data_IF_384472234902
#
_entry.id   IF_384472234902
#
_cell.length_a   1.000
_cell.length_b   1.000
_cell.length_c   1.000
_cell.angle_alpha   90.00
_cell.angle_beta   90.00
_cell.angle_gamma   90.00
#
_symmetry.space_group_name_H-M   'P 1'
#
loop_
_entity.id
_entity.type
_entity.pdbx_description
1 polymer ?
#
# COMPACT_ATOMS: atom_id res chain seq x y z
N UNK A 1 -8.06 39.40 -6.70
CA UNK A 1 -6.42 39.27 -7.01
C UNK A 1 -6.20 37.90 -6.82
N UNK A 2 -5.55 37.76 -7.98
CA UNK A 2 -5.16 35.96 -8.04
C UNK A 2 -3.56 36.18 -7.47
N UNK A 3 -3.61 34.68 -6.55
CA UNK A 3 -2.14 34.41 -6.11
C UNK A 3 -1.09 34.46 -7.70
N UNK A 4 0.09 34.54 -7.39
CA UNK A 4 1.45 34.44 -8.69
C UNK A 4 1.17 33.20 -8.89
N UNK A 5 0.55 32.11 -8.26
CA UNK A 5 0.35 31.04 -8.85
C UNK A 5 -0.67 30.51 -9.64
N UNK A 6 -1.68 31.34 -9.88
CA UNK A 6 -2.55 31.50 -10.57
C UNK A 6 -3.95 30.61 -10.61
N UNK A 7 -4.17 30.51 -9.07
CA UNK A 7 -5.17 29.21 -8.74
C UNK A 7 -6.23 30.67 -7.51
N UNK A 8 -7.31 30.22 -7.98
CA UNK A 8 -8.46 31.25 -7.19
C UNK A 8 -8.36 31.22 -5.76
N UNK A 9 -8.55 32.74 -5.15
CA UNK A 9 -8.14 32.37 -3.55
C UNK A 9 -9.50 31.50 -2.81
N UNK A 10 -10.68 31.78 -3.35
CA UNK A 10 -11.39 30.82 -2.95
C UNK A 10 -11.54 29.33 -2.47
N UNK A 11 -10.22 28.77 -2.77
CA UNK A 11 -9.81 27.18 -2.23
C UNK A 11 -8.65 27.48 -1.31
N UNK A 12 -8.54 28.13 -1.04
CA UNK A 12 -7.67 28.40 0.72
C UNK A 12 -8.76 28.52 1.87
N UNK A 13 -8.04 27.58 2.67
CA UNK A 13 -8.83 28.00 3.98
C UNK A 13 -7.93 29.13 4.84
N UNK A 14 -8.24 29.22 5.90
CA UNK A 14 -7.56 30.54 7.00
C UNK A 14 -6.19 30.16 7.39
N UNK A 15 -6.03 29.08 7.25
CA UNK A 15 -4.46 28.68 7.41
C UNK A 15 -3.36 29.27 6.50
N UNK A 16 -3.62 29.50 5.23
CA UNK A 16 -3.39 29.19 3.59
C UNK A 16 -2.62 28.40 3.45
N UNK A 17 -3.07 26.56 3.46
CA UNK A 17 -2.87 25.82 2.80
C UNK A 17 -3.95 25.35 2.01
N UNK A 18 -3.61 24.59 1.19
CA UNK A 18 -4.23 23.72 -0.03
C UNK A 18 -5.42 22.82 0.87
N UNK A 19 -6.22 23.74 1.72
CA UNK A 19 -7.03 22.78 2.42
C UNK A 19 -8.11 21.09 1.68
N UNK A 20 -7.21 20.22 2.52
CA UNK A 20 -7.67 19.07 1.50
C UNK A 20 -9.27 18.58 2.37
N UNK A 21 -10.68 18.33 1.53
CA UNK A 21 -11.45 18.29 1.72
C UNK A 21 -12.02 17.19 0.97
N UNK A 22 -11.33 15.82 1.46
CA UNK A 22 -12.39 14.61 1.00
C UNK A 22 -14.26 14.72 0.99
N UNK A 23 -14.63 15.40 -0.04
CA UNK A 23 -15.89 15.45 0.02
C UNK A 23 -16.71 13.76 0.58
N UNK A 24 -17.40 14.37 1.47
CA UNK A 24 -17.95 13.35 2.27
C UNK A 24 -18.78 12.20 0.97
N UNK A 25 -18.91 12.65 0.05
CA UNK A 25 -19.78 11.97 -1.40
C UNK A 25 -19.03 10.61 -1.94
N UNK A 26 -17.89 11.16 -1.92
CA UNK A 26 -16.61 9.87 -2.21
C UNK A 26 -16.77 8.89 -1.43
N UNK A 27 -16.30 9.29 -0.09
CA UNK A 27 -16.78 8.17 0.99
C UNK A 27 -17.70 7.68 0.45
N UNK A 28 -18.86 7.48 0.32
CA UNK A 28 -19.92 7.11 0.03
C UNK A 28 -20.26 6.29 -0.96
N UNK A 29 -19.60 6.67 -2.06
CA UNK A 29 -19.79 5.83 -2.95
C UNK A 29 -19.31 4.56 -3.16
N UNK A 30 -17.91 4.54 -2.36
CA UNK A 30 -17.10 3.25 -2.06
C UNK A 30 -18.05 2.76 -1.38
N UNK A 31 -19.12 2.72 -0.98
CA UNK A 31 -19.84 1.66 0.01
C UNK A 31 -20.91 1.14 -0.51
N UNK A 32 -21.77 0.96 -0.97
CA UNK A 32 -22.89 1.26 -2.21
C UNK A 32 -22.41 0.39 -3.21
N UNK A 33 -21.41 0.11 -3.89
CA UNK A 33 -21.63 -0.79 -5.33
C UNK A 33 -21.64 -2.17 -5.05
N UNK A 34 -21.31 -2.53 -3.62
CA UNK A 34 -21.44 -4.29 -4.22
C UNK A 34 -22.11 -5.06 -3.00
N UNK A 35 -22.55 -5.91 -3.05
CA UNK A 35 -23.41 -7.15 -1.92
C UNK A 35 -21.82 -7.52 -1.18
N UNK A 36 -21.03 -7.02 -0.38
CA UNK A 36 -20.18 -7.17 0.41
C UNK A 36 -19.86 -6.60 1.64
N UNK A 37 -19.60 -7.38 2.82
CA UNK A 37 -19.54 -6.32 3.95
C UNK A 37 -17.59 -5.74 3.84
N UNK A 38 -17.98 -4.51 3.20
CA UNK A 38 -16.44 -3.73 3.41
C UNK A 38 -16.23 -3.09 4.30
N UNK A 39 -15.52 -3.09 5.11
CA UNK A 39 -14.82 -1.97 6.11
C UNK A 39 -14.02 -1.32 5.64
N UNK A 40 -14.34 0.10 5.13
CA UNK A 40 -13.48 0.76 5.14
C UNK A 40 -13.47 1.79 6.80
N UNK A 41 -11.53 1.50 6.94
CA UNK A 41 -11.43 2.20 7.92
C UNK A 41 -11.20 4.01 7.49
N UNK A 42 -13.03 4.59 7.63
CA UNK A 42 -13.02 6.16 7.55
C UNK A 42 -13.14 7.22 8.74
N UNK A 43 -12.27 8.05 8.66
CA UNK A 43 -12.59 8.98 9.55
C UNK A 43 -13.46 9.19 10.17
N UNK A 44 -13.71 9.15 11.78
CA UNK A 44 -14.81 9.04 12.43
C UNK A 44 -14.97 8.12 13.14
N UNK A 45 -14.97 6.98 12.93
CA UNK A 45 -15.43 5.62 13.48
C UNK A 45 -14.58 5.88 15.07
N UNK A 46 -15.02 6.70 16.08
CA UNK A 46 -15.02 6.69 17.39
C UNK A 46 -14.83 5.10 17.55
N UNK A 47 -13.81 3.86 17.64
CA UNK A 47 -13.96 2.83 18.03
C UNK A 47 -13.81 3.05 19.85
N UNK A 48 -15.04 2.96 20.09
CA UNK A 48 -14.90 3.53 21.82
C UNK A 48 -14.22 2.16 22.25
N UNK A 49 -12.72 2.12 22.65
CA UNK A 49 -12.23 1.61 23.36
C UNK A 49 -12.35 1.19 24.70
N UNK A 50 -12.33 0.33 25.16
CA UNK A 50 -12.35 0.23 26.89
C UNK A 50 -11.45 1.07 27.07
N UNK A 51 -11.68 2.11 28.17
CA UNK A 51 -10.51 3.10 28.84
C UNK A 51 -9.38 2.29 29.46
N UNK A 52 -8.95 1.40 28.92
CA UNK A 52 -7.75 0.58 29.56
C UNK A 52 -6.61 0.43 28.39
N UNK A 53 -5.86 1.93 27.49
CA UNK A 53 -4.77 1.70 26.77
C UNK A 53 -4.89 1.44 25.22
N UNK A 54 -4.16 1.91 24.67
CA UNK A 54 -4.16 2.42 23.45
C UNK A 54 -4.53 3.86 23.39
N UNK A 55 -3.96 4.66 23.74
CA UNK A 55 -4.01 6.01 23.41
C UNK A 55 -3.63 5.52 22.13
N UNK A 56 -4.71 6.33 20.96
CA UNK A 56 -4.34 5.94 19.49
C UNK A 56 -3.27 6.99 19.40
N UNK A 57 -2.10 6.97 19.00
CA UNK A 57 -1.23 7.22 19.04
C UNK A 57 -1.53 8.55 18.37
N UNK A 58 -1.62 9.90 18.81
CA UNK A 58 -2.13 10.95 17.80
C UNK A 58 -1.64 10.63 16.63
N UNK A 59 -1.97 10.77 15.71
CA UNK A 59 -1.28 10.71 14.52
C UNK A 59 -0.13 11.57 14.48
N UNK A 60 1.26 10.72 14.09
CA UNK A 60 2.70 11.59 13.93
C UNK A 60 2.33 12.23 12.42
N UNK A 61 1.73 13.09 11.91
CA UNK A 61 0.87 13.75 10.41
C UNK A 61 1.24 15.41 10.98
N UNK A 62 2.62 16.11 10.60
CA UNK A 62 3.08 17.10 10.78
C UNK A 62 1.66 18.23 10.97
N UNK A 63 1.83 19.17 11.53
CA UNK A 63 0.79 19.86 11.79
C UNK A 63 1.02 20.95 10.26
N UNK A 64 2.05 21.25 10.30
CA UNK A 64 2.43 22.13 8.70
C UNK A 64 3.06 21.27 7.40
N UNK A 65 2.77 21.86 6.59
CA UNK A 65 3.17 21.26 5.14
C UNK A 65 4.64 21.01 4.91
N UNK A 66 5.26 21.96 5.44
CA UNK A 66 6.88 22.67 5.70
C UNK A 66 7.68 21.39 6.30
N UNK A 67 6.75 20.42 7.49
CA UNK A 67 7.53 19.42 8.41
C UNK A 67 7.98 18.21 7.83
N UNK A 68 6.96 17.83 6.31
CA UNK A 68 6.94 16.71 5.70
C UNK A 68 8.38 16.74 5.04
N UNK A 69 8.89 18.06 4.78
CA UNK A 69 10.68 17.82 4.10
C UNK A 69 12.06 17.86 4.62
N UNK A 70 11.54 17.61 6.20
CA UNK A 70 12.75 16.35 7.11
C UNK A 70 12.89 15.37 6.73
N UNK A 71 14.16 14.27 6.46
CA UNK A 71 14.41 12.98 6.48
C UNK A 71 13.84 12.46 7.50
N UNK A 72 13.39 12.63 8.51
CA UNK A 72 13.39 12.40 10.12
C UNK A 72 11.94 12.16 9.71
N UNK A 73 10.88 13.15 9.32
CA UNK A 73 9.58 13.48 9.21
C UNK A 73 8.84 11.96 8.35
N UNK A 74 9.99 12.02 7.21
CA UNK A 74 9.67 11.17 5.74
C UNK A 74 9.60 9.80 6.49
N UNK A 75 10.87 9.13 7.18
CA UNK A 75 10.61 8.12 7.98
C UNK A 75 9.43 7.84 9.17
N UNK A 76 9.13 8.64 9.40
CA UNK A 76 8.22 8.64 10.49
C UNK A 76 6.96 8.52 10.27
N UNK A 77 6.35 9.51 9.28
CA UNK A 77 5.09 9.40 8.27
C UNK A 77 5.16 7.71 7.40
N UNK A 78 6.27 7.48 6.82
CA UNK A 78 6.17 5.67 6.16
C UNK A 78 5.85 4.66 7.54
N UNK A 79 6.20 5.12 8.41
CA UNK A 79 5.65 4.79 10.02
C UNK A 79 4.55 4.34 10.37
N UNK A 80 3.68 5.80 9.86
CA UNK A 80 2.83 5.80 10.84
C UNK A 80 1.65 5.12 10.18
N UNK A 81 0.77 4.56 11.05
CA UNK A 81 -0.72 3.72 10.77
C UNK A 81 -1.37 3.95 9.62
N UNK A 82 -1.92 2.91 8.78
CA UNK A 82 -1.98 3.37 7.63
C UNK A 82 -3.58 3.12 7.54
N UNK A 83 -4.32 3.77 8.63
CA UNK A 83 -5.74 3.40 8.85
C UNK A 83 -6.80 3.93 8.19
N UNK A 84 -6.87 5.13 7.52
CA UNK A 84 -7.78 5.55 7.01
C UNK A 84 -7.99 4.53 5.52
N UNK A 85 -6.90 4.15 4.91
CA UNK A 85 -6.99 3.86 3.47
C UNK A 85 -6.84 2.44 3.26
N UNK A 86 -6.97 1.48 4.19
CA UNK A 86 -7.02 0.39 4.64
C UNK A 86 -9.06 -0.25 4.12
N UNK A 87 -8.90 -0.98 2.97
CA UNK A 87 -10.20 -1.63 2.53
C UNK A 87 -10.13 -3.16 2.95
N UNK A 88 -11.16 -3.69 3.49
CA UNK A 88 -11.03 -5.09 3.74
C UNK A 88 -12.73 -5.70 3.25
N UNK A 89 -12.58 -6.92 2.47
CA UNK A 89 -13.84 -7.37 2.00
C UNK A 89 -14.19 -8.43 1.93
N UNK A 90 -15.69 -9.07 2.76
CA UNK A 90 -16.09 -10.48 2.45
C UNK A 90 -16.84 -10.67 1.54
N UNK A 91 -16.33 -11.46 0.47
CA UNK A 91 -17.54 -11.57 -0.80
C UNK A 91 -18.24 -12.70 -0.33
N UNK A 92 -19.44 -12.58 -1.17
CA UNK A 92 -20.30 -13.77 -1.45
C UNK A 92 -19.93 -15.15 -1.60
N UNK A 93 -18.73 -15.16 -1.90
CA UNK A 93 -18.21 -16.43 -2.53
C UNK A 93 -16.92 -16.77 -0.86
N UNK A 94 -17.51 -16.14 -0.07
CA UNK A 94 -16.74 -16.30 0.87
C UNK A 94 -14.82 -15.63 1.44
N UNK A 95 -14.64 -15.76 0.01
CA UNK A 95 -13.53 -14.83 0.33
C UNK A 95 -13.14 -13.93 1.31
N UNK A 96 -11.84 -13.78 1.59
CA UNK A 96 -11.55 -12.03 2.19
C UNK A 96 -11.01 -11.40 1.42
N UNK A 97 -11.14 -10.34 1.16
CA UNK A 97 -10.40 -9.15 0.02
C UNK A 97 -9.46 -8.51 0.73
N UNK A 98 -8.16 -7.64 0.69
CA UNK A 98 -7.38 -6.96 0.87
C UNK A 98 -6.89 -6.19 -0.37
N UNK A 99 -7.30 -4.90 -0.01
CA UNK A 99 -6.89 -3.88 -0.73
C UNK A 99 -5.20 -3.37 0.04
N UNK A 100 -4.17 -3.44 -0.13
CA UNK A 100 -2.99 -3.16 0.30
C UNK A 100 -2.78 -1.97 -0.73
N UNK A 101 -2.42 -1.02 0.44
CA UNK A 101 -2.15 0.70 -0.19
C UNK A 101 -0.27 0.37 -0.59
N UNK A 102 0.39 -0.75 0.44
CA UNK A 102 1.63 -1.00 -0.07
C UNK A 102 2.37 -1.73 -1.46
N UNK A 103 3.10 -1.85 -1.50
CA UNK A 103 3.67 -2.70 -3.12
C UNK A 103 4.10 -3.57 -2.53
N UNK A 104 3.97 -4.99 -3.19
CA UNK A 104 4.56 -6.21 -3.14
C UNK A 104 5.94 -6.04 -4.29
N UNK A 105 6.82 -6.30 -4.05
CA UNK A 105 7.91 -6.00 -4.81
C UNK A 105 8.89 -7.30 -4.80
N UNK A 106 8.60 -8.36 -4.24
CA UNK A 106 9.34 -9.10 -4.22
C UNK A 106 9.19 -9.84 -2.42
N UNK A 107 9.34 -8.93 -1.74
CA UNK A 107 9.52 -8.85 -0.34
C UNK A 107 8.26 -10.10 0.80
N UNK A 108 7.08 -10.50 0.14
CA UNK A 108 6.28 -10.98 0.89
C UNK A 108 5.42 -10.47 1.56
N UNK A 109 5.12 -9.76 1.78
CA UNK A 109 4.37 -8.46 2.04
C UNK A 109 3.15 -9.03 2.08
N UNK A 110 2.02 -9.33 1.26
CA UNK A 110 0.98 -9.90 0.58
C UNK A 110 0.60 -11.64 1.70
N UNK A 111 1.57 -12.15 1.60
CA UNK A 111 1.96 -13.24 2.45
C UNK A 111 1.19 -13.18 4.02
N UNK A 112 2.02 -12.13 4.08
CA UNK A 112 2.18 -11.80 5.79
C UNK A 112 0.66 -10.81 6.75
N UNK A 113 0.59 -10.55 5.91
CA UNK A 113 -0.88 -9.72 5.73
C UNK A 113 -1.99 -10.31 5.89
N UNK A 114 -2.14 -11.59 4.49
CA UNK A 114 -2.96 -12.67 4.95
C UNK A 114 -2.82 -13.73 5.76
N UNK A 115 -1.71 -13.91 6.20
CA UNK A 115 -1.86 -14.57 7.81
C UNK A 115 -2.43 -13.89 8.66
N UNK A 116 -2.26 -12.33 8.97
CA UNK A 116 -3.39 -11.48 10.07
C UNK A 116 -4.39 -12.20 9.76
N UNK A 117 -4.97 -11.20 8.63
CA UNK A 117 -6.13 -11.55 8.08
C UNK A 117 -7.07 -13.04 8.35
N UNK A 118 -6.22 -14.01 7.61
CA UNK A 118 -6.72 -15.34 8.21
C UNK A 118 -6.57 -16.33 9.52
N UNK A 119 -5.50 -15.42 10.42
CA UNK A 119 -6.14 -15.71 12.04
C UNK A 119 -7.19 -15.02 12.27
N UNK A 120 -7.47 -13.97 12.76
CA UNK A 120 -8.30 -12.99 12.42
C UNK A 120 -9.94 -13.43 12.36
N UNK A 121 -10.20 -13.67 11.28
CA UNK A 121 -11.26 -14.47 10.48
C UNK A 121 -11.15 -15.95 10.62
N UNK A 122 -10.67 -16.24 11.63
CA UNK A 122 -10.85 -18.00 11.65
C UNK A 122 -10.84 -18.76 9.87
N UNK A 123 -10.55 -17.57 8.69
CA UNK A 123 -10.42 -18.91 7.34
C UNK A 123 -9.10 -19.06 6.80
N UNK A 124 -9.48 -20.17 6.03
CA UNK A 124 -8.13 -20.83 5.79
C UNK A 124 -7.35 -19.41 4.58
N UNK A 125 -5.68 -19.40 5.00
CA UNK A 125 -4.80 -18.33 4.11
C UNK A 125 -5.18 -18.58 2.20
N UNK A 126 -5.58 -19.78 2.10
CA UNK A 126 -6.20 -20.02 0.72
C UNK A 126 -7.48 -19.00 0.01
N UNK A 127 -8.25 -19.05 0.94
CA UNK A 127 -9.80 -18.11 0.94
C UNK A 127 -9.07 -16.73 1.26
N UNK A 128 -8.15 -16.01 1.71
CA UNK A 128 -7.29 -14.82 1.96
C UNK A 128 -6.76 -14.35 0.11
N UNK A 129 -7.46 -13.25 -0.33
CA UNK A 129 -6.97 -12.14 -1.53
C UNK A 129 -6.46 -11.06 -1.39
N UNK A 130 -4.78 -10.90 -1.27
CA UNK A 130 -4.25 -9.67 -1.27
C UNK A 130 -3.85 -8.93 -2.49
N UNK A 131 -3.89 -8.03 -2.99
CA UNK A 131 -3.57 -7.68 -3.99
C UNK A 131 -3.45 -6.20 -3.31
N UNK A 132 -2.28 -4.95 -3.90
CA UNK A 132 -1.78 -3.66 -4.31
C UNK A 132 -3.16 -2.80 -5.06
N UNK A 133 -3.60 -1.76 -3.77
CA UNK A 133 -4.25 -0.83 -4.66
C UNK A 133 -4.24 0.00 -5.38
N UNK A 134 -4.81 0.08 -6.41
CA UNK A 134 -4.26 1.59 -7.28
C UNK A 134 -3.86 2.54 -6.90
N UNK A 135 -2.49 3.18 -7.42
CA UNK A 135 -1.86 4.24 -7.24
C UNK A 135 -3.17 5.89 -7.15
N UNK A 136 -3.23 6.42 -5.58
CA UNK A 136 -4.10 7.26 -5.82
C UNK A 136 -3.29 8.66 -4.39
N UNK A 137 -4.24 9.68 -5.19
CA UNK A 137 -3.83 11.05 -4.16
C UNK A 137 -3.70 10.73 -2.75
N UNK A 138 -4.85 10.31 -2.10
CA UNK A 138 -5.18 10.04 -1.24
C UNK A 138 -4.07 8.88 -0.16
N UNK A 139 -3.74 7.92 -1.47
CA UNK A 139 -2.55 6.97 -0.55
C UNK A 139 -0.83 7.67 -0.67
N UNK A 140 -0.62 8.89 -1.07
CA UNK A 140 0.68 9.44 -1.23
C UNK A 140 1.50 9.12 -0.47
N UNK A 141 1.22 9.05 0.72
CA UNK A 141 1.93 8.76 1.60
C UNK A 141 2.31 7.42 2.52
N UNK A 142 1.10 6.73 2.04
CA UNK A 142 0.93 5.43 2.27
C UNK A 142 1.21 4.56 1.99
N UNK A 143 1.34 4.64 0.59
CA UNK A 143 2.16 3.72 -0.89
C UNK A 143 3.23 3.36 -0.93
N UNK A 144 3.91 4.21 -0.02
CA UNK A 144 5.73 3.86 -0.26
C UNK A 144 6.01 2.77 0.71
N UNK A 145 6.38 1.97 -0.17
CA UNK A 145 7.24 0.60 0.44
C UNK A 145 8.85 0.78 0.58
N UNK A 146 9.00 1.34 1.66
CA UNK A 146 10.41 1.10 2.26
C UNK A 146 10.33 1.25 4.16
N UNK A 147 12.04 1.43 4.08
CA UNK A 147 12.25 1.64 5.75
C UNK A 147 11.51 0.27 6.73
N UNK A 148 11.55 -0.56 5.83
CA UNK A 148 10.74 -2.06 6.79
C UNK A 148 9.28 -1.52 7.27
N UNK A 149 8.75 -0.62 7.18
CA UNK A 149 7.46 -0.19 7.44
C UNK A 149 6.34 -0.72 7.58
N UNK A 150 6.41 -1.54 6.48
CA UNK A 150 4.93 -2.21 6.10
C UNK A 150 4.43 -2.59 6.78
N UNK A 151 4.56 -4.44 7.66
CA UNK A 151 3.89 -5.02 8.83
C UNK A 151 4.05 -3.74 9.92
N UNK A 152 5.16 -3.38 10.40
CA UNK A 152 4.79 -2.47 11.48
C UNK A 152 3.24 -1.31 11.52
N UNK A 153 3.12 -0.60 10.27
CA UNK A 153 2.14 0.01 9.68
C UNK A 153 0.72 -0.57 9.60
N UNK A 154 0.48 -2.02 9.43
CA UNK A 154 -0.45 -2.62 9.33
C UNK A 154 -0.64 -3.68 10.98
N UNK A 155 0.24 -3.80 11.19
CA UNK A 155 -0.03 -4.87 12.99
C UNK A 155 -0.76 -3.93 14.23
N UNK A 156 -1.04 -2.37 13.69
CA UNK A 156 -1.94 -1.86 14.76
C UNK A 156 -3.00 -1.84 14.69
N UNK A 157 -3.58 -2.27 12.85
CA UNK A 157 -4.83 -1.78 12.32
C UNK A 157 -5.56 -3.06 11.63
N UNK A 158 -4.98 -3.69 10.96
CA UNK A 158 -5.37 -4.64 10.31
C UNK A 158 -5.97 -6.04 10.92
N UNK A 159 -5.52 -6.48 12.27
CA UNK A 159 -6.13 -7.03 13.09
C UNK A 159 -7.65 -6.90 13.82
N UNK A 160 -7.66 -5.44 14.05
CA UNK A 160 -8.62 -4.64 14.42
C UNK A 160 -9.72 -4.68 13.27
N UNK A 161 -9.28 -4.35 12.18
CA UNK A 161 -10.42 -4.52 11.26
C UNK A 161 -10.89 -5.58 10.94
N UNK A 162 -9.98 -6.86 10.51
CA UNK A 162 -10.40 -8.28 10.80
C UNK A 162 -11.14 -8.87 11.68
N UNK A 163 -10.97 -8.77 13.01
CA UNK A 163 -11.33 -8.93 14.29
C UNK A 163 -13.00 -8.24 14.11
N UNK A 164 -13.10 -6.99 13.73
CA UNK A 164 -14.36 -6.10 13.52
C UNK A 164 -14.85 -6.66 12.91
N UNK A 165 -15.07 -7.72 10.94
CA UNK A 165 -15.54 -7.96 10.47
C UNK A 165 -16.22 -9.16 10.77
N UNK A 166 -14.74 -10.21 11.09
CA UNK A 166 -16.03 -11.33 11.88
C UNK A 166 -16.66 -11.12 12.80
N UNK A 167 -16.89 -10.01 13.93
CA UNK A 167 -17.64 -10.05 15.00
C UNK A 167 -18.99 -9.57 14.34
N UNK A 168 -19.16 -8.66 12.96
CA UNK A 168 -20.47 -8.51 12.24
C UNK A 168 -20.62 -9.49 11.64
N UNK A 169 -20.11 -10.57 11.06
CA UNK A 169 -20.91 -11.64 10.60
C UNK A 169 -21.71 -12.61 11.58
N UNK A 170 -20.77 -12.93 12.68
CA UNK A 170 -21.23 -13.68 13.89
C UNK A 170 -22.76 -12.38 14.33
N UNK A 171 -22.44 -11.62 14.55
CA UNK A 171 -23.83 -10.62 15.24
C UNK A 171 -24.96 -10.65 14.31
N UNK A 172 -24.43 -10.68 12.98
CA UNK A 172 -25.86 -10.73 11.76
C UNK A 172 -26.96 -12.88 11.65
N UNK A 173 -25.33 -13.43 12.16
CA UNK A 173 -25.78 -14.92 12.08
C UNK A 173 -26.61 -15.06 13.35
N UNK A 174 -25.99 -14.65 14.80
CA UNK A 174 -27.04 -14.52 16.05
C UNK A 174 -28.11 -13.74 15.71
N UNK A 175 -28.42 -12.76 15.11
CA UNK A 175 -29.19 -12.10 15.12
C UNK A 175 -30.29 -13.15 14.35
N UNK A 176 -30.16 -13.67 13.01
CA UNK A 176 -30.83 -14.64 12.40
C UNK A 176 -31.30 -15.57 13.05
N UNK A 177 -30.56 -16.74 14.07
CA UNK A 177 -30.54 -17.56 14.58
C UNK A 177 -31.38 -17.74 16.17
N UNK A 178 -31.46 -15.95 16.68
CA UNK A 178 -31.82 -15.58 18.02
C UNK A 178 -30.90 -16.00 19.48
N UNK A 179 -29.90 -16.15 18.79
CA UNK A 179 -28.51 -16.55 20.17
C UNK A 179 -27.72 -15.01 19.81
N UNK A 180 -27.05 -15.36 21.33
CA UNK A 180 -25.78 -14.66 21.75
C UNK A 180 -24.36 -14.75 20.66
N UNK A 181 -24.04 -13.56 19.99
CA UNK A 181 -22.61 -13.86 19.50
C UNK A 181 -21.61 -14.61 20.30
N UNK A 182 -21.74 -14.64 21.44
CA UNK A 182 -20.80 -14.77 22.58
C UNK A 182 -20.68 -16.68 22.15
N UNK A 183 -22.08 -17.06 21.91
CA UNK A 183 -22.26 -18.71 21.87
C UNK A 183 -21.85 -19.10 20.98
N UNK A 184 -21.80 -18.35 19.58
CA UNK A 184 -21.42 -18.82 17.97
C UNK A 184 -20.05 -18.93 17.93
N UNK A 185 -18.80 -19.85 17.51
CA UNK A 185 -17.63 -20.27 16.85
C UNK A 185 -17.64 -20.19 15.61
N UNK A 186 -16.50 -19.94 14.91
CA UNK A 186 -15.98 -20.22 13.53
C UNK A 186 -14.78 -21.30 13.27
N UNK A 187 -14.72 -21.81 12.36
CA UNK A 187 -14.03 -22.73 11.25
C UNK A 187 -13.93 -22.71 10.18
N UNK A 188 -13.07 -22.32 9.71
CA UNK A 188 -12.73 -22.67 8.33
C UNK A 188 -13.87 -21.45 7.30
N UNK A 189 -13.81 -20.16 7.84
CA UNK A 189 -15.34 -19.13 7.37
C UNK A 189 -16.37 -19.85 7.40
N UNK A 190 -16.56 -20.59 8.19
CA UNK A 190 -18.34 -20.90 8.66
C UNK A 190 -18.58 -20.81 10.00
N UNK A 191 -19.55 -20.10 10.56
CA UNK A 191 -19.79 -19.72 11.57
C UNK A 191 -21.22 -20.63 12.14
N UNK A 192 -20.64 -21.94 13.31
CA UNK A 192 -21.24 -22.47 13.81
C UNK A 192 -22.26 -22.08 15.03
N UNK A 193 -23.31 -22.64 15.59
CA UNK A 193 -23.78 -22.29 16.43
C UNK A 193 -23.94 -23.78 17.45
N UNK A 194 -24.52 -24.06 18.82
CA UNK A 194 -24.31 -24.91 19.57
C UNK A 194 -25.52 -25.99 19.41
N UNK A 195 -26.36 -25.32 18.49
CA UNK A 195 -27.60 -26.78 17.84
C UNK A 195 -26.93 -26.98 16.83
N UNK A 196 -25.98 -26.97 16.00
CA UNK A 196 -25.76 -27.54 15.15
C UNK A 196 -25.16 -26.68 13.85
N UNK A 197 -26.97 -25.52 13.57
CA UNK A 197 -27.08 -24.36 12.34
C UNK A 197 -25.61 -24.09 12.36
N UNK A 198 -25.81 -23.77 11.06
CA UNK A 198 -24.15 -23.28 10.08
C UNK A 198 -24.31 -22.55 9.34
N UNK A 199 -23.98 -21.44 8.35
CA UNK A 199 -23.57 -20.53 7.84
C UNK A 199 -22.53 -20.15 7.60
N UNK A 200 -22.06 -20.08 6.10
CA UNK A 200 -20.74 -19.65 5.74
C UNK A 200 -20.66 -17.93 5.55
N UNK A 201 -19.68 -17.44 5.81
CA UNK A 201 -19.41 -15.85 5.29
C UNK A 201 -20.29 -15.47 4.69
N UNK A 202 -19.79 -16.08 3.16
CA UNK A 202 -20.63 -15.75 1.86
C UNK A 202 -21.77 -15.38 2.14
N UNK A 203 -22.53 -16.56 2.56
CA UNK A 203 -24.00 -16.12 3.03
C UNK A 203 -24.72 -15.38 4.47
N UNK A 204 -23.48 -15.04 4.68
CA UNK A 204 -23.64 -13.81 5.60
C UNK A 204 -23.79 -12.56 5.20
N UNK A 205 -22.53 -12.54 4.42
CA UNK A 205 -21.90 -11.21 4.00
C UNK A 205 -22.75 -9.70 3.91
N UNK A 206 -23.85 -10.48 2.87
CA UNK A 206 -24.97 -9.22 2.44
C UNK A 206 -25.78 -9.23 4.27
N UNK A 207 -26.36 -9.50 4.29
CA UNK A 207 -27.19 -9.41 5.81
C UNK A 207 -26.14 -8.45 6.82
N UNK A 208 -25.19 -9.09 6.92
CA UNK A 208 -23.76 -8.51 7.98
C UNK A 208 -23.70 -7.04 7.39
N UNK A 209 -23.28 -6.83 5.98
CA UNK A 209 -23.45 -5.32 5.50
C UNK A 209 -24.22 -4.34 6.36
N UNK A 210 -25.91 -4.74 6.35
CA UNK A 210 -26.53 -3.85 7.11
C UNK A 210 -26.78 -3.43 8.45
N UNK A 211 -25.96 -4.49 9.03
CA UNK A 211 -25.41 -4.13 10.45
C UNK A 211 -24.46 -2.64 10.55
N UNK A 212 -24.20 -2.07 11.94
CA UNK A 212 -23.15 -0.85 12.42
C UNK A 212 -22.08 -2.26 12.68
N UNK A 213 -20.91 -1.10 12.04
CA UNK A 213 -19.59 -2.38 12.46
C UNK A 213 -19.26 -2.16 14.16
N UNK A 214 -19.06 -3.31 15.06
CA UNK A 214 -19.19 -3.37 16.05
C UNK A 214 -17.77 -3.09 16.74
N UNK A 215 -17.65 -2.56 17.69
CA UNK A 215 -15.88 -2.84 18.43
C UNK A 215 -15.79 -4.17 18.89
N UNK A 216 -14.12 -4.41 18.32
CA UNK A 216 -13.81 -6.41 18.34
C UNK A 216 -12.35 -5.89 18.36
N UNK A 217 -12.22 -6.72 19.60
CA UNK A 217 -10.61 -6.58 19.97
C UNK A 217 -9.98 -7.96 19.58
N UNK A 218 -8.82 -8.03 18.64
CA UNK A 218 -8.15 -8.76 17.54
C UNK A 218 -7.52 -9.97 18.81
N UNK A 219 -7.46 -11.58 18.39
CA UNK A 219 -6.78 -12.29 19.07
C UNK A 219 -5.82 -12.40 20.12
N UNK A 220 -5.90 -12.61 21.38
CA UNK A 220 -4.54 -12.95 21.83
C UNK A 220 -3.36 -13.92 21.16
N UNK A 221 -2.17 -13.47 21.35
CA UNK A 221 -1.09 -14.41 20.85
C UNK A 221 -1.12 -15.74 21.15
N UNK A 222 -1.31 -16.26 22.40
CA UNK A 222 -1.73 -17.51 22.96
C UNK A 222 -2.42 -18.13 21.91
N UNK A 223 -3.40 -17.91 21.29
CA UNK A 223 -4.83 -18.10 20.54
C UNK A 223 -4.40 -18.39 18.79
N UNK A 224 -2.88 -17.53 18.45
CA UNK A 224 -2.48 -17.71 16.84
C UNK A 224 -2.52 -18.92 16.42
N UNK A 225 -2.79 -19.96 15.49
CA UNK A 225 -2.76 -20.95 14.20
C UNK A 225 -2.22 -20.64 13.40
N UNK A 226 -2.26 -19.47 12.71
CA UNK A 226 -1.34 -19.21 11.36
C UNK A 226 -0.47 -18.08 11.57
N UNK A 227 -0.52 -17.46 12.26
CA UNK A 227 0.53 -16.01 12.86
C UNK A 227 1.89 -17.23 13.47
N UNK A 228 2.91 -17.25 13.34
CA UNK A 228 3.90 -17.79 13.77
C UNK A 228 4.48 -19.35 12.83
N UNK A 229 3.29 -20.27 12.83
CA UNK A 229 3.68 -20.94 11.59
C UNK A 229 4.53 -21.11 10.44
N UNK A 230 4.84 -21.87 10.07
CA UNK A 230 5.37 -22.33 8.39
C UNK A 230 4.15 -22.14 7.74
N UNK A 231 4.00 -21.14 6.49
CA UNK A 231 3.15 -20.96 5.27
C UNK A 231 3.71 -20.97 4.02
N UNK A 232 3.75 -21.26 2.57
CA UNK A 232 4.23 -21.04 1.49
C UNK A 232 3.87 -19.97 1.47
N UNK A 233 4.34 -18.93 0.67
CA UNK A 233 3.91 -17.68 -0.31
C UNK A 233 2.33 -17.91 -0.93
N UNK A 234 1.70 -17.19 -1.10
CA UNK A 234 0.19 -17.16 -1.26
C UNK A 234 0.79 -16.89 -2.94
N UNK A 235 1.64 -16.38 -3.67
CA UNK A 235 2.52 -15.70 -4.52
C UNK A 235 3.15 -16.88 -5.46
N UNK A 236 3.60 -17.76 -4.62
CA UNK A 236 4.74 -18.46 -4.91
C UNK A 236 4.94 -19.10 -6.31
N UNK A 237 3.71 -19.46 -6.98
CA UNK A 237 3.61 -20.42 -7.73
C UNK A 237 3.86 -19.44 -8.66
N UNK A 238 2.68 -18.16 -8.70
CA UNK A 238 2.67 -17.26 -10.01
C UNK A 238 4.13 -17.38 -10.09
N UNK A 239 5.44 -16.47 -9.12
CA UNK A 239 6.42 -15.95 -8.97
C UNK A 239 7.29 -16.88 -10.35
N UNK A 240 7.34 -18.55 -9.69
CA UNK A 240 7.95 -18.89 -10.02
C UNK A 240 7.56 -19.46 -11.84
N UNK A 241 6.68 -19.31 -11.89
CA UNK A 241 5.75 -19.57 -12.82
C UNK A 241 5.70 -18.43 -14.06
N UNK A 242 6.53 -17.51 -14.02
CA UNK A 242 6.63 -15.89 -14.24
C UNK A 242 5.14 -15.14 -14.88
N UNK A 243 4.26 -15.75 -14.09
CA UNK A 243 2.76 -15.60 -14.06
C UNK A 243 2.51 -14.22 -13.31
N UNK A 244 3.01 -13.66 -11.97
CA UNK A 244 3.17 -12.71 -11.28
C UNK A 244 4.02 -12.07 -12.03
N UNK A 245 3.60 -10.50 -12.34
CA UNK A 245 4.26 -9.21 -12.55
C UNK A 245 4.89 -8.49 -11.59
N UNK A 246 6.25 -7.97 -11.66
CA UNK A 246 6.26 -7.04 -11.35
C UNK A 246 6.71 -5.89 -12.26
N UNK A 247 6.79 -4.89 -12.23
CA UNK A 247 7.31 -3.33 -12.47
C UNK A 247 8.07 -3.51 -13.48
N UNK A 248 9.10 -4.50 -13.67
CA UNK A 248 9.92 -4.53 -14.37
C UNK A 248 9.58 -5.47 -15.55
N UNK A 249 8.83 -6.27 -15.13
CA UNK A 249 8.11 -7.02 -16.25
C UNK A 249 6.29 -6.65 -16.95
N UNK A 250 6.69 -5.56 -16.69
CA UNK A 250 5.44 -4.51 -17.75
C UNK A 250 5.67 -4.24 -18.80
N UNK A 251 4.97 -5.02 -19.54
CA UNK A 251 4.99 -4.15 -20.86
C UNK A 251 3.87 -2.88 -21.52
N UNK A 252 4.93 -2.09 -21.35
CA UNK A 252 4.45 -0.78 -21.49
C UNK A 252 4.52 0.04 -22.72
N UNK A 253 3.68 0.08 -23.31
CA UNK A 253 3.26 -0.01 -25.00
C UNK A 253 4.53 1.41 -25.62
N UNK A 254 5.33 1.14 -26.15
CA UNK A 254 6.96 2.20 -26.93
C UNK A 254 7.73 2.83 -25.89
N UNK A 255 7.38 1.33 -24.25
CA UNK A 255 8.68 1.62 -23.61
C UNK A 255 10.03 1.04 -24.31
N UNK A 256 10.89 2.30 -23.98
CA UNK A 256 12.53 1.45 -24.89
C UNK A 256 13.50 1.61 -23.52
N UNK A 257 14.25 0.45 -24.01
CA UNK A 257 15.16 -0.06 -22.77
C UNK A 257 16.20 1.19 -22.58
N UNK A 258 16.46 1.35 -21.08
CA UNK A 258 17.03 3.01 -20.90
C UNK A 258 18.21 2.19 -19.90
N UNK A 259 19.66 2.72 -20.09
CA UNK A 259 20.41 2.37 -19.11
C UNK A 259 20.86 3.74 -18.70
N UNK A 260 21.38 4.33 -17.38
CA UNK A 260 21.85 5.18 -16.74
C UNK A 260 22.93 4.92 -16.17
N UNK A 261 23.98 5.76 -16.64
CA UNK A 261 25.39 5.73 -15.97
C UNK A 261 25.44 6.80 -14.77
N UNK A 262 25.81 6.45 -13.82
CA UNK A 262 25.75 7.21 -12.54
C UNK A 262 27.27 7.59 -12.24
N UNK A 263 27.24 8.87 -11.62
CA UNK A 263 29.16 9.07 -11.13
C UNK A 263 29.09 8.40 -10.19
N UNK A 264 30.34 8.07 -9.60
CA UNK A 264 31.24 7.10 -8.92
C UNK A 264 31.06 7.70 -7.54
N UNK A 265 30.65 8.88 -7.43
CA UNK A 265 30.46 9.87 -6.20
C UNK A 265 28.94 9.88 -5.79
N UNK A 266 28.54 10.14 -4.70
CA UNK A 266 27.55 10.83 -4.34
C UNK A 266 27.35 12.44 -4.31
N UNK A 267 26.54 12.30 -5.30
CA UNK A 267 26.21 14.06 -5.83
C UNK A 267 26.96 14.20 -6.69
N UNK A 268 27.86 13.20 -6.89
CA UNK A 268 28.86 14.19 -8.18
C UNK A 268 27.80 14.55 -9.68
N UNK A 269 28.48 15.45 -10.24
CA UNK A 269 27.85 16.41 -11.14
C UNK A 269 28.41 15.78 -12.85
N UNK A 270 27.07 15.48 -14.17
CA UNK A 270 27.63 15.91 -15.41
C UNK A 270 28.42 17.36 -15.39
N UNK A 271 29.95 16.65 -16.12
CA UNK A 271 30.52 17.87 -16.47
C UNK A 271 30.08 18.59 -17.88
N UNK A 272 30.66 16.93 -18.30
CA UNK A 272 30.18 16.86 -19.89
C UNK A 272 30.28 15.69 -20.18
N UNK A 273 29.61 15.36 -21.41
CA UNK A 273 30.16 13.78 -22.35
C UNK A 273 30.82 14.49 -23.42
N UNK A 274 31.76 13.67 -23.65
CA UNK A 274 32.79 14.06 -24.44
C UNK A 274 32.51 13.33 -25.81
N UNK A 275 31.58 12.19 -26.04
CA UNK A 275 31.79 11.47 -27.03
C UNK A 275 30.02 11.09 -27.50
N UNK A 276 29.21 12.30 -27.65
CA UNK A 276 27.26 12.05 -27.59
C UNK A 276 27.62 11.60 -28.91
N UNK A 277 28.34 12.29 -29.94
CA UNK A 277 27.88 11.41 -31.11
C UNK A 277 28.50 10.14 -31.75
N UNK A 278 29.30 9.85 -31.15
CA UNK A 278 29.87 8.74 -31.46
C UNK A 278 29.08 7.51 -31.03
N UNK A 279 28.41 7.65 -29.70
CA UNK A 279 27.70 6.62 -29.09
C UNK A 279 25.77 6.58 -29.52
N UNK A 280 25.70 7.75 -30.18
CA UNK A 280 24.50 7.76 -30.80
C UNK A 280 24.39 7.21 -32.01
N UNK A 281 25.34 7.28 -32.65
CA UNK A 281 26.19 6.34 -33.84
C UNK A 281 26.00 5.16 -33.99
N UNK A 282 26.02 4.46 -32.43
CA UNK A 282 26.31 2.66 -32.33
C UNK A 282 24.67 2.42 -32.42
N UNK A 283 25.09 1.13 -32.92
CA UNK A 283 23.75 0.17 -33.50
C UNK A 283 22.49 0.08 -32.28
N UNK A 284 21.33 0.66 -32.41
CA UNK A 284 20.24 0.64 -32.16
C UNK A 284 20.17 1.87 -31.29
N UNK A 285 21.27 2.12 -31.01
CA UNK A 285 20.58 3.67 -30.18
C UNK A 285 19.84 4.78 -30.52
N UNK A 286 19.30 4.70 -29.86
CA UNK A 286 17.77 6.05 -29.99
C UNK A 286 18.30 7.61 -29.52
N UNK A 287 18.55 7.28 -27.94
CA UNK A 287 19.48 8.98 -27.76
C UNK A 287 20.12 8.65 -26.14
N UNK A 288 20.39 9.93 -26.22
CA UNK A 288 21.78 10.11 -25.01
C UNK A 288 21.10 11.41 -24.36
N UNK A 289 20.86 11.21 -23.05
CA UNK A 289 20.59 12.38 -22.28
C UNK A 289 21.05 12.64 -21.14
N UNK A 290 21.14 13.77 -20.93
CA UNK A 290 22.12 14.45 -19.37
C UNK A 290 20.48 14.41 -18.36
N UNK A 291 20.86 13.34 -17.63
CA UNK A 291 19.88 13.44 -16.37
C UNK A 291 20.49 14.84 -15.60
N UNK A 292 19.45 15.64 -15.00
CA UNK A 292 19.80 16.91 -14.32
C UNK A 292 19.58 16.43 -12.60
N UNK A 293 19.98 17.26 -11.59
CA UNK A 293 19.37 16.99 -10.36
C UNK A 293 18.25 17.14 -10.52
N UNK A 294 17.40 16.89 -9.29
CA UNK A 294 15.92 16.96 -9.25
C UNK A 294 15.18 16.10 -8.10
N UNK A 295 14.18 16.52 -7.43
CA UNK A 295 12.74 15.79 -6.99
C UNK A 295 13.36 16.28 -5.73
N UNK A 296 12.36 17.07 -5.02
CA UNK A 296 12.78 17.65 -3.87
C UNK A 296 12.27 17.09 -2.51
N UNK A 297 11.60 15.61 -2.61
CA UNK A 297 11.61 14.60 -1.60
C UNK A 297 12.69 13.18 -1.36
N UNK A 298 12.76 12.72 -3.09
CA UNK A 298 14.09 11.98 -3.55
C UNK A 298 14.44 12.39 -3.99
N UNK A 299 15.79 12.69 -3.66
CA UNK A 299 16.95 13.11 -4.96
C UNK A 299 17.30 12.47 -6.14
N UNK A 300 16.50 13.30 -7.25
CA UNK A 300 17.19 12.30 -8.50
C UNK A 300 18.49 11.75 -8.78
N UNK A 301 18.85 10.79 -9.22
CA UNK A 301 20.25 10.39 -9.47
C UNK A 301 20.23 11.62 -10.63
N UNK A 302 21.20 12.19 -10.80
CA UNK A 302 22.07 12.68 -12.00
C UNK A 302 23.08 11.87 -12.37
N UNK A 303 22.97 11.75 -14.33
CA UNK A 303 23.82 10.79 -14.75
C UNK A 303 23.30 11.23 -16.60
N UNK A 304 23.73 10.01 -17.03
CA UNK A 304 23.46 9.89 -18.59
C UNK A 304 22.89 8.56 -18.96
N UNK A 305 21.40 9.24 -19.59
CA UNK A 305 20.99 8.24 -19.88
C UNK A 305 21.33 7.68 -21.55
N UNK A 306 21.36 6.63 -21.49
CA UNK A 306 21.19 5.95 -22.99
C UNK A 306 19.66 4.74 -23.59
N UNK A 307 19.14 5.35 -24.14
CA UNK A 307 18.05 4.69 -24.77
C UNK A 307 18.42 3.53 -26.22
N UNK A 308 17.69 2.63 -25.88
CA UNK A 308 17.84 1.99 -27.08
C UNK A 308 16.84 1.15 -27.15
N UNK A 309 16.66 0.34 -28.97
CA UNK A 309 16.04 -0.72 -28.70
C UNK A 309 16.18 -2.04 -28.13
N UNK A 310 16.82 -2.30 -27.71
CA UNK A 310 17.43 -3.52 -26.61
C UNK A 310 17.95 -3.06 -25.83
N UNK A 311 18.21 -3.92 -24.53
CA UNK A 311 18.67 -3.79 -23.28
C UNK A 311 20.09 -4.05 -23.59
N UNK A 312 20.72 -4.96 -24.26
CA UNK A 312 21.91 -5.00 -24.61
C UNK A 312 22.58 -3.99 -25.30
N UNK A 313 22.21 -3.24 -26.12
CA UNK A 313 22.39 -1.88 -26.90
C UNK A 313 22.56 -1.22 -26.02
N UNK A 314 21.56 -0.45 -25.20
CA UNK A 314 21.86 0.58 -23.97
C UNK A 314 22.92 -0.05 -23.22
N UNK A 315 22.70 -1.18 -22.89
CA UNK A 315 24.31 -0.98 -21.70
C UNK A 315 25.87 -0.89 -22.65
N UNK A 316 25.71 -1.52 -23.85
CA UNK A 316 26.95 -1.44 -24.28
C UNK A 316 27.37 0.14 -24.89
N UNK A 317 26.33 0.59 -25.15
CA UNK A 317 26.26 2.02 -25.76
C UNK A 317 26.77 3.08 -24.10
N UNK A 318 25.71 2.47 -23.18
CA UNK A 318 26.12 3.15 -21.69
C UNK A 318 27.45 2.71 -21.26
N UNK A 319 28.27 2.06 -21.27
CA UNK A 319 29.72 1.43 -21.39
C UNK A 319 30.69 2.28 -22.12
N UNK A 320 30.55 2.49 -23.55
CA UNK A 320 31.50 3.46 -24.21
C UNK A 320 31.45 4.88 -24.11
N UNK A 321 30.37 5.54 -22.77
CA UNK A 321 30.06 6.63 -22.80
C UNK A 321 31.90 7.05 -22.22
N UNK A 322 32.01 8.48 -22.91
CA UNK A 322 33.34 9.27 -21.86
C UNK A 322 32.55 9.82 -21.57
N UNK A 323 32.70 10.38 -19.76
CA UNK A 323 32.06 11.18 -18.54
C UNK A 323 33.07 12.22 -18.39
N UNK A 324 32.92 13.30 -18.52
CA UNK A 324 33.49 14.43 -17.36
C UNK A 324 32.82 14.72 -15.79
N UNK A 325 33.07 13.60 -15.19
CA UNK A 325 32.60 14.22 -13.80
C UNK A 325 33.32 15.20 -12.95
N UNK A 326 32.37 15.67 -12.37
CA UNK A 326 32.59 16.40 -11.45
C UNK A 326 32.08 16.29 -9.72
N UNK A 327 32.93 16.59 -9.18
CA UNK A 327 33.04 16.48 -7.87
C UNK A 327 31.50 16.97 -7.22
N UNK A 328 31.20 15.57 -6.09
CA UNK A 328 29.99 15.89 -5.52
C UNK A 328 30.41 16.63 -4.51
N UNK A 329 29.02 17.56 -3.40
CA UNK A 329 29.38 18.26 -2.42
C UNK A 329 30.13 17.60 -1.20
N UNK A 330 29.94 16.28 -0.98
CA UNK A 330 30.89 15.78 -0.55
C UNK A 330 32.55 15.63 -0.95
N UNK A 331 33.41 16.21 -0.49
CA UNK A 331 34.53 16.21 -0.37
C UNK A 331 35.26 15.92 0.86
N UNK A 332 35.43 14.71 0.80
CA UNK A 332 36.28 13.26 1.72
C UNK A 332 37.26 14.29 1.74
#
# INVERSE_FOLDING_TARGET
MNDPRGLPMDAMDESGGPGFSIGRRRLLTYAVSAPVVTIAAGFGVNLATPSTALASPTPLIPADSVDYYDVGDSIVQFAAPTMPLVKLSVGTDGKVTLEMPRLENGQGIATALGMMIAEEMDVPLSDVIVHSADAQPELRYNQITGGSSSIRCFDPVLPVMAAAARARLLAYAAQQWGLSPSSLRVEAGVVIAPDGRSATYGSLTVGAATLPLPSAQPKDPSQYKVIGHFTGRLDARDIVTGRKKFTMDLAVPNAKPTMLRMPSQIRGQVISVNNVAAVKAMPGVIDVVVVPPGGAIVPRQVGVAVMADTFGQAWDACRALDITWGDGTNKG
#
